data_IF_170612129317
#
_entry.id   IF_170612129317
#
_cell.length_a   1.000
_cell.length_b   1.000
_cell.length_c   1.000
_cell.angle_alpha   90.00
_cell.angle_beta   90.00
_cell.angle_gamma   90.00
#
_symmetry.space_group_name_H-M   'P 1'
#
loop_
_entity.id
_entity.type
_entity.pdbx_description
1 polymer ?
#
# COMPACT_ATOMS: atom_id res chain seq x y z
N UNK A 1 19.08 9.22 11.40
CA UNK A 1 17.53 9.81 11.34
C UNK A 1 16.94 8.70 10.22
N UNK A 2 15.44 8.60 10.10
CA UNK A 2 14.55 7.85 9.18
C UNK A 2 14.05 8.96 8.20
N UNK A 3 14.35 8.83 7.24
CA UNK A 3 14.43 9.32 5.90
C UNK A 3 13.21 8.87 5.46
N UNK A 4 12.53 7.70 5.47
CA UNK A 4 11.51 7.06 5.07
C UNK A 4 11.19 5.99 5.66
N UNK A 5 9.60 6.15 5.90
CA UNK A 5 8.59 5.36 6.96
C UNK A 5 7.30 5.65 6.54
N UNK A 6 6.52 5.30 7.09
CA UNK A 6 5.12 4.61 7.31
C UNK A 6 4.74 4.35 8.64
N UNK A 7 3.29 4.50 9.21
CA UNK A 7 2.71 3.96 9.99
C UNK A 7 1.74 2.62 10.11
N UNK A 8 1.72 2.36 11.16
CA UNK A 8 1.04 0.61 11.32
C UNK A 8 -0.33 1.46 11.12
N UNK A 9 -0.85 0.00 10.26
CA UNK A 9 -2.31 0.18 9.58
C UNK A 9 -3.02 -0.36 10.69
N UNK A 10 -4.72 0.30 11.17
CA UNK A 10 -5.53 -0.27 11.64
C UNK A 10 -7.06 0.09 11.04
N UNK A 11 -7.69 -1.18 11.25
CA UNK A 11 -9.13 -0.90 10.38
C UNK A 11 -10.53 -0.51 11.76
N UNK A 12 -10.72 0.15 11.08
CA UNK A 12 -12.04 0.34 11.97
C UNK A 12 -13.50 0.85 11.33
N UNK A 13 -14.61 -0.01 11.46
CA UNK A 13 -14.77 -0.91 12.74
C UNK A 13 -14.01 -2.50 12.49
N UNK A 14 -13.47 -2.94 13.14
CA UNK A 14 -12.76 -4.10 13.02
C UNK A 14 -13.05 -5.48 13.07
N UNK A 15 -13.02 -6.43 11.94
CA UNK A 15 -13.17 -7.75 12.27
C UNK A 15 -11.88 -8.86 12.19
N UNK A 16 -12.31 -10.04 12.61
CA UNK A 16 -11.43 -10.99 12.63
C UNK A 16 -10.50 -10.89 11.50
N UNK A 17 -11.28 -11.08 9.92
CA UNK A 17 -10.47 -11.17 9.03
C UNK A 17 -10.12 -9.71 8.56
N UNK A 18 -10.18 -8.36 9.07
CA UNK A 18 -9.53 -7.00 9.04
C UNK A 18 -8.31 -7.27 10.12
N UNK A 19 -8.32 -7.74 11.07
CA UNK A 19 -7.03 -7.67 12.00
C UNK A 19 -6.46 -8.49 11.57
N UNK A 20 -6.79 -9.58 10.67
CA UNK A 20 -5.77 -9.92 9.94
C UNK A 20 -5.14 -9.19 9.20
N UNK A 21 -5.81 -8.89 8.13
CA UNK A 21 -5.36 -7.75 7.02
C UNK A 21 -4.32 -6.99 7.06
N UNK A 22 -5.07 -6.18 8.58
CA UNK A 22 -4.04 -5.10 9.19
C UNK A 22 -2.48 -5.74 9.47
N UNK A 23 -2.44 -6.76 10.15
CA UNK A 23 -1.19 -7.21 10.45
C UNK A 23 -0.28 -7.84 9.09
N UNK A 24 -1.19 -8.56 8.36
CA UNK A 24 -0.59 -8.93 6.72
C UNK A 24 0.40 -7.76 6.03
N UNK A 25 -0.74 -6.83 6.13
CA UNK A 25 -0.19 -5.25 5.75
C UNK A 25 1.05 -4.33 6.23
N UNK A 26 1.32 -4.74 7.77
CA UNK A 26 2.64 -4.23 8.44
C UNK A 26 3.66 -5.11 7.87
N UNK A 27 3.12 -6.77 8.09
CA UNK A 27 4.14 -7.28 8.35
C UNK A 27 5.09 -6.96 6.73
N UNK A 28 4.02 -6.89 5.36
CA UNK A 28 4.48 -6.51 4.47
C UNK A 28 5.35 -5.42 4.44
N UNK A 29 4.81 -4.09 5.24
CA UNK A 29 5.88 -3.19 4.42
C UNK A 29 7.17 -3.65 5.63
N UNK A 30 7.22 -4.20 6.58
CA UNK A 30 8.69 -4.68 7.46
C UNK A 30 9.34 -5.58 6.58
N UNK A 31 8.89 -6.58 5.99
CA UNK A 31 9.62 -7.61 5.24
C UNK A 31 9.65 -7.06 3.61
N UNK A 32 9.20 -6.65 2.91
CA UNK A 32 8.84 -6.61 1.72
C UNK A 32 9.75 -5.17 1.23
N UNK A 33 9.40 -4.13 2.35
CA UNK A 33 9.34 -2.74 2.00
C UNK A 33 8.77 -2.25 1.07
N UNK A 34 7.41 -2.38 1.01
CA UNK A 34 6.34 -2.28 -0.01
C UNK A 34 5.02 -1.78 1.04
N UNK A 35 4.91 -0.07 1.02
CA UNK A 35 3.89 0.08 1.63
C UNK A 35 2.85 1.01 0.69
N UNK A 36 1.90 1.26 1.13
CA UNK A 36 0.46 2.02 0.72
C UNK A 36 0.05 3.08 1.26
N UNK A 37 -0.48 4.11 0.24
CA UNK A 37 -0.79 5.34 0.84
C UNK A 37 -1.69 5.46 2.20
N UNK A 38 -2.69 4.05 2.44
CA UNK A 38 -3.10 4.21 3.17
C UNK A 38 -2.36 3.91 4.65
N UNK A 39 -1.35 3.87 5.05
CA UNK A 39 -0.34 3.69 5.90
C UNK A 39 0.29 4.80 6.29
N UNK A 40 0.14 5.87 5.45
CA UNK A 40 0.66 7.10 5.54
C UNK A 40 1.94 6.77 5.47
N UNK A 41 2.47 7.14 4.48
CA UNK A 41 3.65 7.25 3.67
C UNK A 41 4.30 8.60 4.07
N UNK A 42 5.84 8.37 4.73
CA UNK A 42 6.22 9.96 4.50
C UNK A 42 7.80 9.92 4.40
N UNK A 43 8.56 10.87 3.65
CA UNK A 43 9.98 10.56 3.13
C UNK A 43 10.43 12.01 3.25
N UNK A 44 11.49 12.42 3.48
CA UNK A 44 12.55 13.51 3.20
C UNK A 44 11.94 13.96 2.21
N UNK A 45 12.20 15.67 1.92
CA UNK A 45 11.60 16.30 0.46
C UNK A 45 12.85 15.79 -0.48
N UNK A 46 14.20 15.56 0.44
CA UNK A 46 15.37 15.00 -0.28
C UNK A 46 15.67 13.93 -1.33
N UNK A 47 14.72 12.86 -0.58
CA UNK A 47 14.67 11.48 -1.15
C UNK A 47 13.43 11.53 -2.12
N UNK A 48 12.19 12.37 -1.91
CA UNK A 48 10.94 12.91 -2.50
C UNK A 48 11.74 12.74 -4.54
N UNK A 49 12.56 14.17 -4.06
CA UNK A 49 12.82 14.53 -5.37
C UNK A 49 13.78 13.57 -6.10
N UNK A 50 15.04 12.95 -5.28
CA UNK A 50 15.88 11.53 -5.99
C UNK A 50 15.14 10.84 -6.65
N UNK A 51 14.06 10.13 -6.04
CA UNK A 51 12.74 8.96 -6.63
C UNK A 51 12.18 9.90 -7.81
N UNK A 52 12.25 11.16 -8.17
CA UNK A 52 11.54 11.41 -8.81
C UNK A 52 10.15 11.98 -8.79
N UNK A 53 9.30 11.67 -7.22
CA UNK A 53 8.15 11.38 -6.83
C UNK A 53 6.89 10.60 -7.51
N UNK A 54 6.01 11.00 -6.90
CA UNK A 54 5.00 10.00 -7.50
C UNK A 54 4.68 9.86 -8.96
N UNK A 55 4.37 8.82 -9.76
CA UNK A 55 4.52 8.46 -11.10
C UNK A 55 2.83 9.12 -11.45
N UNK A 56 3.12 9.66 -12.73
CA UNK A 56 1.24 9.83 -12.96
C UNK A 56 0.67 8.48 -13.51
N UNK A 57 -0.04 7.81 -12.87
CA UNK A 57 -0.25 6.66 -13.28
C UNK A 57 -1.82 6.41 -12.33
N UNK A 58 -2.40 6.06 -13.18
CA UNK A 58 -4.60 5.31 -12.46
C UNK A 58 -4.49 5.24 -11.67
N UNK A 59 -3.14 4.14 -11.12
CA UNK A 59 -3.13 3.27 -9.78
C UNK A 59 -2.38 2.53 -9.56
N UNK A 60 -1.52 2.03 -8.46
CA UNK A 60 -0.30 1.65 -7.85
C UNK A 60 0.72 2.70 -8.10
N UNK A 61 0.43 3.89 -7.79
CA UNK A 61 1.75 4.80 -7.69
C UNK A 61 2.30 4.45 -6.55
N UNK A 62 1.41 4.71 -5.46
CA UNK A 62 2.19 4.27 -4.17
C UNK A 62 2.67 2.92 -4.33
N UNK A 63 2.39 1.61 -4.72
CA UNK A 63 3.52 0.41 -4.85
C UNK A 63 4.68 0.98 -6.15
N UNK A 64 4.39 1.79 -7.00
CA UNK A 64 5.67 2.22 -7.54
C UNK A 64 6.64 3.26 -6.90
N UNK A 65 6.22 3.68 -6.28
CA UNK A 65 6.88 4.48 -5.37
C UNK A 65 7.69 3.75 -4.21
N UNK A 66 7.41 2.24 -4.04
CA UNK A 66 7.78 1.72 -2.85
C UNK A 66 9.06 1.22 -3.53
N UNK A 67 8.71 0.53 -5.17
CA UNK A 67 9.85 0.19 -5.72
C UNK A 67 11.03 0.54 -5.86
N UNK A 68 10.67 2.13 -6.56
CA UNK A 68 11.75 3.27 -6.55
C UNK A 68 12.46 3.44 -5.89
N UNK A 69 11.79 3.55 -4.48
CA UNK A 69 12.98 3.77 -3.10
C UNK A 69 13.81 2.01 -3.03
N UNK A 70 13.10 1.30 -3.55
CA UNK A 70 14.21 -0.35 -3.19
C UNK A 70 14.97 0.02 -3.85
N UNK A 71 14.76 0.62 -5.25
CA UNK A 71 16.10 0.64 -6.32
C UNK A 71 16.99 1.59 -5.62
N UNK A 72 16.79 2.35 -4.98
CA UNK A 72 17.82 3.63 -4.65
C UNK A 72 18.45 2.72 -2.95
N UNK A 73 17.90 1.96 -2.58
CA UNK A 73 18.49 1.25 -1.01
C UNK A 73 17.46 1.63 -0.42
N UNK A 74 16.49 2.63 -0.55
CA UNK A 74 15.80 2.73 0.86
C UNK A 74 15.18 1.99 1.63
N UNK A 75 15.33 1.55 2.90
CA UNK A 75 14.59 1.47 3.39
C UNK A 75 13.49 2.04 4.24
N UNK A 76 12.13 1.95 4.01
CA UNK A 76 10.40 1.72 4.78
C UNK A 76 10.63 1.67 6.25
N UNK A 77 10.63 2.22 7.54
CA UNK A 77 10.86 2.01 8.57
C UNK A 77 9.17 2.27 9.28
N UNK A 78 8.92 1.29 9.81
CA UNK A 78 7.81 0.68 9.90
C UNK A 78 7.36 1.44 11.59
N UNK A 79 7.22 2.89 11.60
CA UNK A 79 6.89 3.02 12.90
C UNK A 79 5.49 2.49 13.61
N UNK A 80 5.88 2.43 15.04
CA UNK A 80 5.05 1.91 16.23
C UNK A 80 3.81 3.34 16.63
N UNK A 81 2.92 3.30 15.73
CA UNK A 81 1.92 4.48 15.79
C UNK A 81 1.25 4.31 14.76
N UNK A 82 -0.46 3.59 15.15
CA UNK A 82 -1.26 2.96 14.66
C UNK A 82 -1.89 4.45 13.74
N UNK A 83 -1.98 4.39 12.22
CA UNK A 83 -3.20 5.35 11.77
C UNK A 83 -4.44 4.03 11.31
N UNK A 84 -5.77 4.75 11.85
CA UNK A 84 -6.91 3.98 11.77
C UNK A 84 -7.65 4.56 10.41
N UNK A 85 -7.94 3.23 9.99
CA UNK A 85 -8.64 3.77 8.21
C UNK A 85 -10.13 2.45 8.31
N UNK A 86 -10.76 3.21 7.67
CA UNK A 86 -12.21 2.64 7.47
C UNK A 86 -12.28 1.55 7.17
N UNK A 87 -12.75 0.33 7.00
CA UNK A 87 -13.33 -0.56 6.28
C UNK A 87 -13.98 -0.60 5.35
N UNK A 88 -14.70 0.40 5.33
CA UNK A 88 -16.15 1.16 4.11
C UNK A 88 -15.77 -0.03 2.54
N UNK A 89 -14.53 -0.08 1.93
CA UNK A 89 -14.46 -0.68 1.21
C UNK A 89 -14.45 -2.27 1.11
N UNK A 90 -14.78 -2.90 2.53
CA UNK A 90 -14.33 -4.58 2.40
C UNK A 90 -15.89 -4.36 3.70
N UNK A 91 -16.89 -3.78 3.02
CA UNK A 91 -18.31 -4.17 3.97
C UNK A 91 -19.23 -4.55 3.22
N UNK A 92 -19.41 -5.72 3.51
CA UNK A 92 -20.45 -6.92 3.14
C UNK A 92 -19.14 -8.34 2.66
N UNK A 93 -18.25 -7.77 2.40
CA UNK A 93 -17.65 -8.67 1.31
C UNK A 93 -15.76 -8.89 1.83
N UNK A 94 -15.87 -8.90 3.04
CA UNK A 94 -14.51 -8.78 3.74
C UNK A 94 -13.15 -9.66 2.27
N UNK A 95 -13.64 -10.72 3.05
CA UNK A 95 -12.08 -12.01 2.19
C UNK A 95 -12.38 -11.66 0.74
N UNK A 96 -13.52 -11.44 0.40
CA UNK A 96 -13.57 -11.36 -1.32
C UNK A 96 -12.68 -10.14 -1.52
N UNK A 97 -12.89 -9.03 -1.39
CA UNK A 97 -12.75 -7.52 -1.57
C UNK A 97 -11.04 -8.10 -1.04
N UNK A 98 -10.46 -8.21 -0.34
CA UNK A 98 -9.26 -8.96 0.41
C UNK A 98 -8.23 -9.64 -0.93
N UNK A 99 -8.90 -10.82 -1.28
CA UNK A 99 -8.70 -11.25 -2.31
C UNK A 99 -8.24 -10.78 -3.17
N UNK A 100 -9.08 -9.93 -3.76
CA UNK A 100 -8.98 -9.09 -5.31
C UNK A 100 -8.59 -8.00 -5.09
N UNK A 101 -8.13 -7.47 -4.16
CA UNK A 101 -6.92 -6.17 -3.90
C UNK A 101 -5.43 -7.15 -4.12
N UNK A 102 -5.53 -8.56 -3.78
CA UNK A 102 -4.40 -9.19 -4.08
C UNK A 102 -3.56 -9.40 -5.40
N UNK A 103 -5.09 -10.04 -6.16
CA UNK A 103 -5.05 -10.36 -7.40
C UNK A 103 -4.66 -8.68 -8.23
N UNK A 104 -4.85 -7.94 -7.79
CA UNK A 104 -4.32 -6.66 -8.99
C UNK A 104 -2.74 -6.32 -8.51
N UNK A 105 -2.61 -6.43 -7.13
CA UNK A 105 -1.26 -6.39 -6.39
C UNK A 105 -0.64 -7.38 -7.56
N UNK A 106 -0.50 -8.51 -8.11
CA UNK A 106 -0.14 -9.75 -8.31
C UNK A 106 -0.28 -9.58 -10.34
N UNK A 107 -1.41 -8.54 -10.82
CA UNK A 107 -1.35 -8.67 -11.75
C UNK A 107 -0.58 -7.23 -12.09
N UNK A 108 -0.35 -6.17 -11.57
CA UNK A 108 0.95 -5.16 -11.68
C UNK A 108 2.09 -6.03 -11.75
N UNK A 109 2.69 -6.98 -10.98
CA UNK A 109 3.90 -7.75 -11.16
C UNK A 109 4.03 -8.65 -12.28
N UNK A 110 3.29 -8.97 -12.44
CA UNK A 110 3.12 -9.37 -13.68
C UNK A 110 3.45 -8.72 -15.46
N UNK A 111 2.78 -7.70 -14.90
CA UNK A 111 2.78 -6.37 -16.23
C UNK A 111 1.91 -5.94 -16.86
N UNK A 112 0.56 -6.45 -16.10
CA UNK A 112 -0.09 -6.01 -16.63
C UNK A 112 -0.56 -4.62 -16.65
N UNK A 113 -0.95 -3.83 -18.02
CA UNK A 113 -1.03 -2.57 -17.64
C UNK A 113 -1.97 -1.96 -16.56
N UNK A 114 -2.25 -1.03 -15.73
CA UNK A 114 -1.92 0.14 -15.26
C UNK A 114 -3.66 0.36 -15.38
N UNK A 115 -3.95 0.77 -16.57
CA UNK A 115 -4.85 0.90 -16.98
C UNK A 115 -6.72 0.23 -17.20
N UNK A 116 -5.82 -1.21 -17.56
CA UNK A 116 -6.82 -2.89 -17.46
C UNK A 116 -7.33 -2.69 -15.73
N UNK A 117 -5.62 -2.87 -15.23
CA UNK A 117 -6.47 -2.64 -13.16
C UNK A 117 -7.37 -2.06 -12.86
N UNK A 118 -7.09 -0.57 -13.44
CA UNK A 118 -7.47 0.68 -13.03
C UNK A 118 -9.25 0.32 -12.94
N UNK A 119 -9.87 -0.30 -14.39
CA UNK A 119 -11.27 -0.39 -15.14
C UNK A 119 -11.18 -1.15 -14.14
N UNK A 120 -10.93 -2.97 -13.52
CA UNK A 120 -11.53 -3.61 -12.64
C UNK A 120 -11.85 -2.99 -10.98
N UNK A 121 -10.39 -2.21 -10.45
CA UNK A 121 -10.69 -1.75 -9.73
C UNK A 121 -11.85 -0.43 -9.11
N UNK A 122 -12.03 -0.13 -10.28
CA UNK A 122 -13.83 0.81 -10.27
C UNK A 122 -14.93 -0.07 -9.59
N UNK A 123 -14.89 -1.28 -10.22
CA UNK A 123 -15.96 -1.38 -9.64
C UNK A 123 -16.01 -1.92 -7.94
N UNK A 124 -14.71 -1.95 -7.26
CA UNK A 124 -14.19 -2.14 -5.65
C UNK A 124 -14.98 -1.03 -5.14
N UNK A 125 -14.57 -0.03 -5.31
CA UNK A 125 -15.56 1.64 -4.56
C UNK A 125 -16.62 1.67 -4.40
#
# INVERSE_FOLDING_TARGET
PTEVGCLKIRFYPSSFPMWVNSLVSNMRASITNLAFGDQAIFLSKKVFEEVGGYKDMPLMEDYKLSEDLSALSYKITVIDSPITTSTRRYKNHTVKTMWQMQQYQKMYRRGVPVEEIAKMYKDVR
#
